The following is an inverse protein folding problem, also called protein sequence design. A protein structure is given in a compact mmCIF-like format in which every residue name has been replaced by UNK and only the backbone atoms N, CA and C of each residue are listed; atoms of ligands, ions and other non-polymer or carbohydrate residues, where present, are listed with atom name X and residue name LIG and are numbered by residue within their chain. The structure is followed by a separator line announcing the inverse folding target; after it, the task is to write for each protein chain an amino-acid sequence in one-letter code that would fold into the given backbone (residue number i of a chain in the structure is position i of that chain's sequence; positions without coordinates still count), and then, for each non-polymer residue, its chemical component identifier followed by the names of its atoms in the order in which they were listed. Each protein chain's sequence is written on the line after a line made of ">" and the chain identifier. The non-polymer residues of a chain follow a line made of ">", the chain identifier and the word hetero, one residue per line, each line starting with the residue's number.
data_IF_216321365361
#
_entry.id   IF_216321365361
#
_cell.length_a   1.000
_cell.length_b   1.000
_cell.length_c   1.000
_cell.angle_alpha   90.00
_cell.angle_beta   90.00
_cell.angle_gamma   90.00
#
_symmetry.space_group_name_H-M   'P 1'
#
loop_
_entity.id
_entity.type
_entity.pdbx_description
1 polymer ?
#
# COMPACT_ATOMS: atom_id res chain seq x y z
N UNK A 1 90.64 76.82 -78.83
CA UNK A 1 89.23 77.32 -78.14
C UNK A 1 89.05 76.10 -76.77
N UNK A 2 89.57 75.63 -76.25
CA UNK A 2 89.74 76.00 -74.68
C UNK A 2 88.50 75.95 -74.10
N UNK A 3 88.43 75.33 -72.85
CA UNK A 3 87.11 75.12 -71.68
C UNK A 3 85.96 75.91 -72.07
N UNK A 4 85.47 74.75 -70.99
CA UNK A 4 85.93 74.30 -69.66
C UNK A 4 84.10 73.50 -69.12
N UNK A 5 84.32 72.82 -68.24
CA UNK A 5 83.46 72.02 -67.57
C UNK A 5 82.58 73.03 -66.44
N UNK A 6 81.86 72.48 -65.58
CA UNK A 6 81.79 71.74 -64.26
C UNK A 6 80.81 70.96 -64.23
N UNK A 7 81.21 69.94 -63.20
CA UNK A 7 80.46 69.00 -62.52
C UNK A 7 79.28 69.44 -61.53
N UNK A 8 78.39 68.75 -61.50
CA UNK A 8 77.87 68.82 -60.22
C UNK A 8 77.40 66.94 -59.83
N UNK A 9 78.39 66.87 -58.62
CA UNK A 9 77.84 65.47 -58.07
C UNK A 9 76.92 65.49 -56.58
N UNK A 10 75.30 64.89 -56.79
CA UNK A 10 75.36 64.56 -55.30
C UNK A 10 73.61 64.62 -55.51
N UNK A 11 73.40 63.39 -55.26
CA UNK A 11 71.44 63.54 -54.16
C UNK A 11 70.56 62.60 -54.90
N UNK A 12 70.65 61.45 -54.56
CA UNK A 12 69.54 60.59 -54.71
C UNK A 12 69.87 59.51 -53.69
N UNK A 13 70.28 59.73 -52.36
CA UNK A 13 70.74 58.47 -51.04
C UNK A 13 69.87 58.80 -50.06
N UNK A 14 68.65 59.85 -50.36
CA UNK A 14 67.96 59.86 -49.15
C UNK A 14 66.18 59.13 -49.44
N UNK A 15 65.98 59.03 -50.54
CA UNK A 15 64.45 58.66 -51.03
C UNK A 15 64.89 56.77 -50.52
N UNK A 16 66.19 56.36 -50.87
CA UNK A 16 66.26 54.70 -50.62
C UNK A 16 65.99 54.42 -49.21
N UNK A 17 66.46 55.40 -48.06
CA UNK A 17 65.91 55.10 -46.91
C UNK A 17 65.24 54.94 -46.37
N UNK A 18 64.09 56.20 -46.56
CA UNK A 18 62.49 56.00 -46.06
C UNK A 18 61.83 55.21 -46.54
N UNK A 19 62.20 54.74 -48.37
CA UNK A 19 61.47 53.91 -48.98
C UNK A 19 61.50 52.11 -48.16
N UNK A 20 63.12 52.10 -47.83
CA UNK A 20 63.84 50.90 -46.99
C UNK A 20 63.16 50.87 -45.53
N UNK A 21 62.28 51.90 -45.04
CA UNK A 21 61.99 51.96 -43.89
C UNK A 21 60.52 52.08 -43.73
N UNK A 22 59.91 52.55 -44.69
CA UNK A 22 58.50 51.77 -44.96
C UNK A 22 58.36 50.55 -45.40
N UNK A 23 59.21 49.91 -45.97
CA UNK A 23 58.95 48.36 -47.03
C UNK A 23 59.63 47.33 -45.33
N UNK A 24 60.25 47.89 -45.10
CA UNK A 24 60.70 47.27 -43.11
C UNK A 24 59.05 46.99 -42.17
N UNK A 25 58.94 48.35 -42.40
CA UNK A 25 57.69 48.68 -41.39
C UNK A 25 56.48 47.57 -41.92
N UNK A 26 56.36 47.89 -43.49
CA UNK A 26 55.12 46.78 -44.17
C UNK A 26 55.35 45.10 -43.78
N UNK A 27 56.71 44.95 -44.47
CA UNK A 27 56.96 43.42 -43.93
C UNK A 27 56.58 43.29 -41.96
N UNK A 28 57.11 44.19 -41.58
CA UNK A 28 56.69 43.63 -40.26
C UNK A 28 55.03 44.05 -39.77
N UNK A 29 54.47 44.58 -39.99
CA UNK A 29 53.00 44.58 -40.00
C UNK A 29 52.36 43.48 -40.51
N UNK A 30 52.89 42.71 -42.48
CA UNK A 30 52.51 41.64 -42.88
C UNK A 30 52.75 40.66 -41.92
N UNK A 31 54.37 40.47 -41.45
CA UNK A 31 54.84 39.26 -40.65
C UNK A 31 54.06 39.10 -39.24
N UNK A 32 53.11 40.40 -38.27
CA UNK A 32 52.82 40.26 -37.77
C UNK A 32 50.84 39.32 -37.68
N UNK A 33 50.79 40.44 -38.71
CA UNK A 33 49.23 39.53 -39.26
C UNK A 33 48.93 38.24 -39.77
N UNK A 34 50.33 37.44 -40.70
CA UNK A 34 50.42 36.35 -40.91
C UNK A 34 50.45 35.41 -39.85
N UNK A 35 51.20 36.12 -38.66
CA UNK A 35 51.44 35.17 -37.17
C UNK A 35 49.91 34.92 -36.28
N UNK A 36 49.39 36.15 -36.91
CA UNK A 36 47.90 35.76 -36.43
C UNK A 36 46.76 35.32 -36.67
N UNK A 37 47.07 35.06 -38.20
CA UNK A 37 46.00 34.50 -39.12
C UNK A 37 46.63 32.61 -39.08
N UNK A 38 47.92 32.39 -39.03
CA UNK A 38 48.97 30.87 -38.30
C UNK A 38 48.38 30.85 -36.80
N UNK A 39 48.18 31.21 -36.07
CA UNK A 39 47.81 31.34 -34.87
C UNK A 39 46.40 30.82 -34.61
N UNK A 40 45.33 31.87 -35.44
CA UNK A 40 44.13 31.22 -35.59
C UNK A 40 43.74 29.95 -36.30
N UNK A 41 44.72 29.67 -37.16
CA UNK A 41 44.65 28.14 -38.27
C UNK A 41 45.41 26.55 -36.93
N UNK A 42 45.55 27.00 -36.33
CA UNK A 42 46.97 26.46 -35.03
C UNK A 42 45.69 26.22 -34.17
N UNK A 43 44.41 27.08 -33.51
CA UNK A 43 43.50 26.88 -32.81
C UNK A 43 42.40 26.28 -33.52
N UNK A 44 42.23 26.69 -35.04
CA UNK A 44 40.68 26.24 -35.63
C UNK A 44 41.25 24.16 -35.85
N UNK A 45 42.54 24.15 -36.13
CA UNK A 45 43.09 22.29 -36.04
C UNK A 45 42.92 21.76 -34.32
N UNK A 46 43.36 22.41 -33.98
CA UNK A 46 43.48 21.77 -32.55
C UNK A 46 41.66 21.67 -31.78
N UNK A 47 41.09 22.61 -32.46
CA UNK A 47 39.44 22.90 -32.20
C UNK A 47 38.22 21.66 -32.81
N UNK A 48 38.76 21.44 -33.94
CA UNK A 48 38.23 20.30 -35.16
C UNK A 48 38.95 18.96 -34.32
N UNK A 49 40.10 18.90 -33.57
CA UNK A 49 40.68 17.66 -33.42
C UNK A 49 39.87 17.28 -32.03
N UNK A 50 39.95 18.51 -31.29
CA UNK A 50 38.96 17.82 -29.92
C UNK A 50 37.39 17.74 -30.15
N UNK A 51 36.58 18.23 -31.17
CA UNK A 51 35.37 18.26 -31.92
C UNK A 51 34.99 17.02 -32.54
N UNK A 52 36.21 16.54 -33.19
CA UNK A 52 36.55 14.73 -33.45
C UNK A 52 36.50 13.88 -33.01
N UNK A 53 37.51 14.02 -31.61
CA UNK A 53 37.73 13.22 -30.13
C UNK A 53 36.09 13.10 -29.27
N UNK A 54 35.65 14.47 -29.32
CA UNK A 54 34.56 14.39 -28.56
C UNK A 54 33.33 13.25 -29.10
N UNK A 55 33.24 13.69 -30.62
CA UNK A 55 32.53 13.45 -31.02
C UNK A 55 32.40 12.06 -31.22
N UNK A 56 33.76 10.95 -31.56
CA UNK A 56 34.01 10.07 -31.71
C UNK A 56 33.32 9.29 -30.15
N UNK A 57 33.62 10.20 -28.99
CA UNK A 57 33.41 9.88 -27.21
C UNK A 57 32.41 9.78 -27.55
N UNK A 58 31.44 10.43 -28.08
CA UNK A 58 29.66 10.24 -27.66
C UNK A 58 29.34 9.36 -28.62
N UNK A 59 29.85 9.33 -29.66
CA UNK A 59 29.43 8.07 -30.55
C UNK A 59 29.54 6.53 -29.78
N UNK A 60 30.88 6.10 -29.39
CA UNK A 60 31.31 4.95 -28.47
C UNK A 60 30.09 5.09 -27.33
N UNK A 61 30.13 6.03 -26.91
CA UNK A 61 28.97 6.16 -25.38
C UNK A 61 27.76 5.47 -26.15
N UNK A 62 26.97 6.32 -27.09
CA UNK A 62 26.13 6.28 -27.58
C UNK A 62 25.69 4.79 -27.83
N UNK A 63 26.83 4.35 -28.31
CA UNK A 63 26.93 2.74 -29.00
C UNK A 63 26.56 1.71 -27.47
N UNK A 64 27.41 2.30 -26.53
CA UNK A 64 27.33 1.29 -25.04
C UNK A 64 25.96 1.46 -24.24
N UNK A 65 25.36 2.54 -24.71
CA UNK A 65 23.90 2.83 -24.12
C UNK A 65 23.07 2.14 -24.89
N UNK A 66 23.24 1.74 -26.21
CA UNK A 66 22.12 1.30 -26.63
C UNK A 66 22.76 -0.19 -26.65
N UNK A 67 23.74 -0.84 -26.54
CA UNK A 67 24.11 -2.67 -25.71
C UNK A 67 23.43 -2.72 -24.82
N UNK A 68 23.75 -1.59 -23.53
CA UNK A 68 23.24 -1.65 -22.14
C UNK A 68 21.68 -1.83 -22.20
N UNK A 69 20.59 -1.07 -23.12
CA UNK A 69 19.27 -0.58 -23.15
C UNK A 69 18.90 -2.27 -23.76
N UNK A 70 19.74 -2.70 -24.51
CA UNK A 70 18.92 -4.34 -25.36
C UNK A 70 19.71 -5.13 -24.37
N UNK A 71 20.57 -5.08 -23.45
CA UNK A 71 20.85 -6.22 -22.62
C UNK A 71 19.39 -6.47 -21.47
N UNK A 72 18.82 -5.03 -20.81
CA UNK A 72 18.33 -4.89 -20.15
C UNK A 72 16.62 -5.26 -20.47
N UNK A 73 16.67 -4.75 -22.14
CA UNK A 73 15.09 -5.54 -22.94
C UNK A 73 15.07 -7.00 -22.52
N UNK A 74 15.97 -7.77 -23.22
CA UNK A 74 16.38 -9.13 -23.59
C UNK A 74 16.60 -9.93 -22.02
N UNK A 75 16.98 -9.48 -20.74
CA UNK A 75 16.53 -9.63 -19.44
C UNK A 75 15.21 -9.54 -19.21
N UNK A 76 14.62 -8.89 -19.44
CA UNK A 76 13.05 -8.42 -19.01
C UNK A 76 12.09 -9.19 -19.61
N UNK A 77 12.31 -9.84 -20.77
CA UNK A 77 12.10 -10.82 -21.63
C UNK A 77 12.07 -11.93 -21.10
N UNK A 78 13.32 -12.47 -20.95
CA UNK A 78 13.43 -13.75 -19.98
C UNK A 78 12.91 -13.52 -18.63
N UNK A 79 12.42 -13.03 -17.99
CA UNK A 79 11.65 -12.70 -16.77
C UNK A 79 10.00 -12.76 -16.52
N UNK A 80 9.71 -12.30 -18.08
CA UNK A 80 8.58 -12.32 -18.31
C UNK A 80 8.19 -13.48 -19.35
N UNK A 81 9.07 -14.35 -19.56
CA UNK A 81 8.79 -16.02 -19.95
C UNK A 81 8.73 -16.53 -18.53
N UNK A 82 9.97 -16.30 -17.97
CA UNK A 82 9.60 -17.08 -15.88
C UNK A 82 8.22 -16.62 -15.49
N UNK A 83 7.74 -15.78 -15.47
CA UNK A 83 6.23 -15.91 -15.61
C UNK A 83 4.99 -16.67 -16.26
N UNK A 84 5.41 -16.91 -17.26
CA UNK A 84 4.17 -17.86 -18.01
C UNK A 84 4.42 -19.00 -17.29
N UNK A 85 2.94 -19.41 -17.44
CA UNK A 85 2.34 -21.02 -16.50
C UNK A 85 2.79 -22.02 -17.29
N UNK A 86 2.69 -23.03 -16.57
CA UNK A 86 2.18 -23.50 -15.66
C UNK A 86 2.68 -23.13 -14.46
N UNK A 87 1.85 -22.14 -13.88
CA UNK A 87 2.01 -21.87 -12.21
C UNK A 87 1.39 -22.66 -11.43
N UNK A 88 2.13 -22.64 -9.68
CA UNK A 88 1.46 -23.13 -8.95
C UNK A 88 0.98 -21.83 -8.19
N UNK A 89 0.24 -22.46 -6.92
CA UNK A 89 -0.13 -21.19 -6.26
C UNK A 89 0.50 -21.53 -5.02
N UNK A 90 0.41 -20.52 -4.15
CA UNK A 90 0.45 -20.35 -2.48
C UNK A 90 0.17 -19.41 -1.45
N UNK A 91 0.07 -19.73 -0.43
CA UNK A 91 0.19 -18.30 0.65
C UNK A 91 0.89 -17.91 1.17
N UNK A 92 0.92 -15.98 0.92
CA UNK A 92 1.99 -15.49 1.61
C UNK A 92 2.31 -15.67 2.98
N UNK A 93 3.46 -15.75 3.62
CA UNK A 93 3.49 -15.95 5.23
C UNK A 93 4.24 -14.92 5.98
N UNK A 94 5.44 -14.55 5.50
CA UNK A 94 6.00 -13.71 5.92
C UNK A 94 7.31 -12.88 4.59
N UNK A 95 7.98 -11.72 5.30
CA UNK A 95 8.67 -10.82 4.30
C UNK A 95 10.19 -11.28 5.38
N UNK A 96 11.33 -11.46 4.62
CA UNK A 96 12.49 -11.54 5.73
C UNK A 96 13.50 -10.35 5.18
N UNK A 97 14.35 -10.52 6.26
CA UNK A 97 15.10 -9.60 6.15
C UNK A 97 15.87 -9.57 4.98
N UNK A 98 16.12 -10.76 4.17
CA UNK A 98 17.48 -10.82 2.79
C UNK A 98 16.29 -10.59 1.74
N UNK A 99 15.70 -10.38 1.84
CA UNK A 99 14.50 -9.83 0.74
C UNK A 99 13.46 -10.75 0.30
N UNK A 100 14.07 -12.14 0.84
CA UNK A 100 13.24 -13.17 0.39
C UNK A 100 11.85 -13.30 1.23
N UNK A 101 11.17 -14.12 1.22
CA UNK A 101 9.28 -14.42 1.22
C UNK A 101 9.26 -15.68 1.43
N UNK A 102 8.85 -16.41 3.19
CA UNK A 102 7.97 -17.36 3.28
C UNK A 102 6.64 -17.44 2.59
N UNK A 103 6.43 -18.73 1.96
CA UNK A 103 5.62 -19.20 1.21
C UNK A 103 5.06 -20.54 1.73
N UNK A 104 3.87 -20.82 1.81
CA UNK A 104 3.10 -21.92 1.79
C UNK A 104 2.66 -22.40 0.90
N UNK A 105 3.30 -24.17 0.11
CA UNK A 105 2.75 -24.39 -1.67
C UNK A 105 3.06 -25.86 -0.94
N UNK A 106 2.12 -26.42 -1.83
CA UNK A 106 2.32 -28.25 -1.76
C UNK A 106 2.27 -29.22 -0.41
N UNK A 107 1.49 -28.19 0.47
CA UNK A 107 1.99 -28.79 1.78
C UNK A 107 2.96 -28.64 2.95
N UNK A 108 3.96 -27.76 2.64
CA UNK A 108 5.26 -27.54 2.84
C UNK A 108 5.52 -25.50 3.13
N UNK A 109 6.15 -25.10 4.41
CA UNK A 109 6.56 -24.22 4.02
C UNK A 109 7.78 -23.89 3.08
N UNK A 110 8.03 -23.04 2.39
CA UNK A 110 9.21 -22.97 1.67
C UNK A 110 9.51 -21.37 1.30
N UNK A 111 10.82 -21.39 1.33
CA UNK A 111 11.60 -19.46 1.47
C UNK A 111 11.78 -19.27 -0.10
N UNK A 112 11.05 -18.29 -0.39
CA UNK A 112 11.13 -18.05 -1.58
C UNK A 112 11.75 -16.40 -2.18
N UNK A 113 12.36 -16.90 -3.87
CA UNK A 113 12.53 -14.92 -3.92
C UNK A 113 11.26 -14.56 -4.65
N UNK A 114 11.05 -13.27 -4.56
CA UNK A 114 10.07 -12.57 -5.37
C UNK A 114 10.54 -11.78 -6.26
N UNK A 115 10.06 -11.83 -7.61
CA UNK A 115 10.23 -10.98 -8.91
C UNK A 115 10.11 -9.87 -8.60
N UNK A 116 11.15 -9.06 -9.39
CA UNK A 116 11.20 -7.83 -9.43
C UNK A 116 10.07 -6.90 -9.96
N UNK A 117 9.15 -7.50 -10.22
CA UNK A 117 7.75 -6.94 -10.99
C UNK A 117 6.73 -6.97 -9.94
N UNK A 118 7.06 -7.87 -8.90
CA UNK A 118 6.04 -7.76 -7.63
C UNK A 118 6.48 -6.75 -6.76
N UNK A 119 5.05 -5.83 -6.02
CA UNK A 119 5.42 -4.97 -4.76
C UNK A 119 5.85 -6.06 -3.51
N UNK A 120 7.02 -5.94 -3.60
CA UNK A 120 7.15 -6.82 -2.21
C UNK A 120 6.31 -6.13 -0.39
N UNK A 121 6.61 -4.77 -0.73
CA UNK A 121 5.62 -3.62 0.48
C UNK A 121 4.17 -3.83 0.32
N UNK A 122 3.62 -3.99 -0.99
CA UNK A 122 2.50 -4.49 -0.95
C UNK A 122 1.42 -5.99 -0.48
N UNK A 123 2.74 -6.64 -0.17
CA UNK A 123 2.43 -8.07 0.43
C UNK A 123 1.84 -8.52 1.35
N UNK A 124 0.69 -9.22 1.60
CA UNK A 124 -0.34 -8.91 3.35
C UNK A 124 -0.30 -10.01 3.57
N UNK A 125 0.27 -10.75 4.88
CA UNK A 125 -0.12 -12.25 5.44
C UNK A 125 -1.02 -12.39 4.99
N UNK A 126 -1.07 -13.99 4.77
CA UNK A 126 -2.03 -14.79 4.28
C UNK A 126 -2.46 -14.63 2.83
N UNK A 127 -2.30 -13.68 2.30
CA UNK A 127 -2.24 -13.45 0.36
C UNK A 127 -2.25 -14.19 -0.23
N UNK A 128 -2.63 -14.80 -1.53
CA UNK A 128 -2.57 -16.29 -2.26
C UNK A 128 -1.39 -15.21 -3.20
N UNK A 129 -0.77 -15.80 -3.84
CA UNK A 129 0.94 -15.98 -4.91
C UNK A 129 0.82 -17.11 -5.81
N UNK A 130 1.36 -16.36 -6.80
CA UNK A 130 1.51 -16.98 -8.02
C UNK A 130 2.96 -17.33 -7.98
N UNK A 131 3.38 -18.89 -7.99
CA UNK A 131 4.87 -19.51 -8.47
C UNK A 131 5.26 -19.71 -9.51
N UNK A 132 6.40 -19.70 -10.10
CA UNK A 132 7.15 -19.88 -11.39
C UNK A 132 7.46 -21.67 -10.92
N UNK A 133 8.00 -22.35 -12.48
CA UNK A 133 8.88 -23.55 -11.99
C UNK A 133 9.72 -23.52 -11.53
N UNK A 134 10.67 -22.17 -10.81
CA UNK A 134 11.35 -21.99 -10.19
C UNK A 134 11.56 -21.71 -8.79
N UNK A 135 10.24 -21.43 -7.89
CA UNK A 135 9.35 -21.35 -6.80
C UNK A 135 9.75 -19.58 -6.69
N UNK A 136 9.50 -19.15 -7.84
CA UNK A 136 9.67 -17.56 -7.53
C UNK A 136 8.03 -17.22 -7.32
N UNK A 137 8.17 -16.07 -6.51
CA UNK A 137 6.97 -15.12 -6.12
C UNK A 137 6.81 -14.54 -7.53
N UNK A 138 5.98 -15.00 -8.62
CA UNK A 138 5.59 -13.72 -9.90
C UNK A 138 4.35 -12.79 -9.74
N UNK A 139 3.38 -13.07 -9.26
CA UNK A 139 2.52 -12.50 -8.66
C UNK A 139 1.61 -12.07 -7.70
N UNK A 140 0.82 -11.15 -7.67
CA UNK A 140 0.24 -11.33 -6.01
C UNK A 140 -1.35 -11.22 -6.23
N UNK A 141 -2.16 -12.14 -5.54
CA UNK A 141 -3.39 -12.31 -5.91
C UNK A 141 -4.74 -11.73 -4.63
N UNK A 142 -5.56 -12.27 -4.93
CA UNK A 142 -6.20 -11.89 -3.29
C UNK A 142 -6.35 -12.33 -2.41
N UNK A 143 -7.20 -12.36 -1.60
CA UNK A 143 -7.40 -12.91 -0.26
C UNK A 143 -7.85 -14.76 -0.90
N UNK A 144 -7.70 -15.97 -0.15
CA UNK A 144 -8.47 -17.37 -1.01
C UNK A 144 -9.99 -16.68 -0.47
N UNK A 145 -10.98 -17.36 -0.97
CA UNK A 145 -12.52 -17.06 -0.37
C UNK A 145 -13.11 -18.31 -0.69
N UNK A 146 -12.85 -19.74 -0.63
CA UNK A 146 -13.36 -20.96 -0.16
C UNK A 146 -12.23 -21.62 1.00
N UNK A 147 -13.18 -22.40 1.73
CA UNK A 147 -12.55 -22.70 2.35
C UNK A 147 -13.96 -23.33 3.80
N UNK A 148 -13.16 -24.33 5.09
CA UNK A 148 -13.75 -24.72 5.68
C UNK A 148 -14.19 -23.43 7.05
N UNK A 149 -15.88 -23.57 6.97
CA UNK A 149 -16.64 -22.73 8.18
C UNK A 149 -16.11 -23.09 9.71
N UNK A 150 -15.20 -22.12 9.93
CA UNK A 150 -14.86 -22.54 11.46
C UNK A 150 -15.61 -21.36 12.48
N UNK A 151 -15.98 -21.86 13.66
CA UNK A 151 -16.06 -20.62 14.90
C UNK A 151 -14.77 -20.05 15.77
N UNK A 152 -14.86 -19.37 15.87
CA UNK A 152 -14.02 -18.10 16.96
C UNK A 152 -14.10 -17.98 17.81
N UNK A 153 -13.09 -18.37 18.52
CA UNK A 153 -12.84 -18.45 20.31
C UNK A 153 -11.98 -17.40 20.88
N UNK A 154 -11.23 -17.31 20.65
CA UNK A 154 -10.53 -16.01 21.10
C UNK A 154 -8.98 -15.99 20.34
N UNK A 155 -8.69 -14.39 20.36
CA UNK A 155 -6.69 -14.17 20.02
C UNK A 155 -6.31 -14.59 20.89
N UNK A 156 -5.03 -15.09 20.56
CA UNK A 156 -3.81 -15.14 21.44
C UNK A 156 -3.70 -14.08 21.69
N UNK A 157 -2.52 -13.76 22.60
CA UNK A 157 -1.58 -12.58 22.97
C UNK A 157 -0.94 -12.18 22.14
N UNK A 158 -0.22 -12.34 21.16
CA UNK A 158 0.19 -12.28 20.23
C UNK A 158 -0.73 -11.19 18.87
N UNK A 159 -1.59 -11.54 18.66
CA UNK A 159 -2.64 -10.90 17.56
C UNK A 159 -2.83 -11.23 16.48
N UNK A 160 -1.91 -12.56 16.84
CA UNK A 160 -1.35 -12.51 15.14
C UNK A 160 -2.27 -14.43 14.71
N UNK A 161 -2.06 -14.98 15.81
CA UNK A 161 -3.18 -16.05 16.00
C UNK A 161 -4.59 -15.76 16.76
N UNK A 162 -5.14 -17.19 16.18
CA UNK A 162 -6.16 -17.35 17.06
C UNK A 162 -6.73 -18.51 17.53
N UNK A 163 -7.31 -19.25 18.40
CA UNK A 163 -7.72 -20.35 18.64
C UNK A 163 -9.70 -20.17 18.13
N UNK A 164 -10.04 -21.55 17.23
CA UNK A 164 -10.75 -21.68 16.47
C UNK A 164 -11.11 -23.19 16.94
N UNK A 165 -12.45 -23.16 17.03
CA UNK A 165 -13.49 -24.49 16.96
C UNK A 165 -13.71 -25.20 15.64
N UNK A 166 -13.31 -26.26 14.79
CA UNK A 166 -14.24 -26.83 14.04
C UNK A 166 -15.26 -27.37 14.21
N UNK A 167 -15.66 -27.97 13.27
CA UNK A 167 -17.34 -28.63 13.47
C UNK A 167 -17.22 -30.24 14.71
N UNK A 168 -15.87 -31.26 14.80
CA UNK A 168 -15.95 -31.95 15.07
C UNK A 168 -15.51 -31.66 16.71
N UNK A 169 -15.85 -30.64 17.37
CA UNK A 169 -15.39 -29.78 18.56
C UNK A 169 -13.95 -29.56 18.69
N UNK A 170 -13.11 -30.13 17.70
CA UNK A 170 -11.90 -29.86 17.37
C UNK A 170 -10.72 -28.40 17.48
N UNK A 171 -10.21 -27.99 18.52
CA UNK A 171 -9.35 -27.04 18.71
C UNK A 171 -8.49 -26.73 17.73
N UNK A 172 -8.12 -25.69 17.13
CA UNK A 172 -7.04 -25.67 16.48
C UNK A 172 -6.58 -24.10 16.40
N UNK A 173 -5.39 -24.26 16.22
CA UNK A 173 -4.52 -22.51 16.54
C UNK A 173 -4.64 -21.93 15.13
N UNK A 174 -5.14 -21.10 14.46
CA UNK A 174 -4.80 -20.64 13.06
C UNK A 174 -4.19 -19.32 13.01
N UNK A 175 -3.64 -18.84 11.79
CA UNK A 175 -3.33 -17.66 11.35
C UNK A 175 -4.37 -16.55 11.15
N UNK A 176 -4.38 -15.37 11.57
CA UNK A 176 -5.37 -14.43 10.89
C UNK A 176 -4.44 -13.95 9.95
N UNK A 177 -5.33 -14.06 8.68
CA UNK A 177 -4.76 -12.85 7.64
C UNK A 177 -4.71 -11.79 7.66
N UNK A 178 -4.37 -10.92 6.89
CA UNK A 178 -4.51 -9.26 6.64
C UNK A 178 -5.88 -8.69 6.65
N UNK A 179 -6.72 -9.32 5.64
CA UNK A 179 -8.12 -8.99 5.60
C UNK A 179 -9.19 -8.83 6.72
N UNK A 180 -8.53 -9.30 7.67
CA UNK A 180 -9.01 -9.81 9.07
C UNK A 180 -8.57 -8.34 10.01
N UNK A 181 -7.71 -7.44 9.59
CA UNK A 181 -7.22 -6.41 10.48
C UNK A 181 -8.17 -5.41 10.44
N UNK A 182 -8.34 -4.88 11.65
CA UNK A 182 -9.32 -3.80 12.03
C UNK A 182 -10.83 -4.53 12.13
N UNK A 183 -10.92 -5.78 11.91
CA UNK A 183 -12.81 -6.53 12.51
C UNK A 183 -12.49 -6.91 13.97
N UNK A 184 -13.42 -6.51 14.38
CA UNK A 184 -13.55 -6.83 15.73
C UNK A 184 -14.05 -8.35 16.11
N UNK A 185 -13.71 -9.22 16.05
CA UNK A 185 -13.83 -10.42 16.43
C UNK A 185 -14.66 -10.92 17.33
N UNK A 186 -15.63 -11.57 17.85
CA UNK A 186 -16.53 -11.94 18.51
C UNK A 186 -16.33 -13.64 18.68
N UNK A 187 -16.28 -13.86 20.24
CA UNK A 187 -16.31 -15.73 20.58
C UNK A 187 -17.85 -15.97 19.82
N UNK A 188 -17.45 -16.93 18.85
CA UNK A 188 -19.20 -17.58 18.40
C UNK A 188 -18.84 -16.91 16.58
N UNK A 189 -18.13 -16.11 16.63
CA UNK A 189 -18.33 -15.59 15.45
C UNK A 189 -17.80 -16.73 14.20
N UNK A 190 -18.38 -16.82 12.90
CA UNK A 190 -18.29 -18.19 11.68
C UNK A 190 -16.91 -17.25 10.97
N UNK A 191 -15.70 -18.07 10.65
CA UNK A 191 -14.66 -17.65 10.00
C UNK A 191 -14.46 -18.71 8.92
N UNK A 192 -13.31 -18.08 7.25
CA UNK A 192 -13.20 -18.80 6.65
C UNK A 192 -11.79 -19.44 7.12
N UNK A 193 -11.59 -20.61 7.04
CA UNK A 193 -10.52 -21.02 7.11
C UNK A 193 -9.75 -22.18 5.89
N UNK A 194 -9.09 -21.96 5.63
CA UNK A 194 -8.07 -22.28 4.81
C UNK A 194 -7.34 -23.70 5.84
N UNK A 195 -7.66 -24.98 5.55
CA UNK A 195 -6.83 -25.64 6.69
C UNK A 195 -5.47 -26.11 5.96
N UNK A 196 -5.09 -26.08 5.19
CA UNK A 196 -3.87 -26.38 4.71
C UNK A 196 -2.79 -24.83 4.89
N UNK A 197 -3.54 -24.04 4.40
CA UNK A 197 -2.30 -22.90 5.22
C UNK A 197 -2.76 -22.58 6.25
N UNK A 198 -3.61 -22.60 7.12
CA UNK A 198 -4.04 -22.37 8.50
C UNK A 198 -4.47 -21.30 8.51
N UNK A 199 -4.80 -20.40 7.50
CA UNK A 199 -5.28 -18.89 7.56
C UNK A 199 -6.42 -18.93 7.70
N UNK A 200 -7.02 -18.02 8.51
CA UNK A 200 -8.44 -17.70 8.42
C UNK A 200 -8.59 -16.25 7.73
N UNK A 201 -9.31 -15.89 6.88
CA UNK A 201 -9.91 -15.06 5.87
C UNK A 201 -10.61 -13.91 6.05
N UNK A 202 -11.80 -14.62 6.20
CA UNK A 202 -13.17 -13.83 6.44
C UNK A 202 -14.42 -14.00 8.19
N UNK A 203 -14.94 -13.10 7.82
CA UNK A 203 -15.87 -13.35 9.51
C UNK A 203 -17.05 -13.64 8.08
N UNK A 204 -17.76 -14.87 7.98
CA UNK A 204 -19.14 -15.01 7.83
C UNK A 204 -20.33 -14.78 7.94
N UNK A 205 -21.27 -13.78 8.13
CA UNK A 205 -22.69 -13.94 8.48
C UNK A 205 -23.17 -14.97 8.24
N UNK A 206 -23.64 -14.81 9.54
CA UNK A 206 -24.69 -16.28 9.90
C UNK A 206 -25.72 -15.77 9.56
N UNK A 207 -26.88 -16.27 8.90
CA UNK A 207 -28.29 -15.38 8.69
C UNK A 207 -29.13 -16.12 9.87
N UNK A 208 -28.67 -17.53 10.52
CA UNK A 208 -29.36 -18.06 11.37
C UNK A 208 -29.52 -17.58 12.64
N UNK A 209 -28.04 -17.05 12.86
CA UNK A 209 -27.82 -16.37 14.68
C UNK A 209 -28.58 -14.86 14.40
N UNK A 210 -29.16 -14.12 13.43
CA UNK A 210 -29.55 -12.69 13.57
C UNK A 210 -31.13 -13.43 13.63
N UNK A 211 -31.66 -14.04 13.08
CA UNK A 211 -33.28 -14.64 13.51
C UNK A 211 -33.74 -14.87 15.30
N UNK A 212 -32.69 -15.11 15.71
CA UNK A 212 -32.84 -15.53 17.17
C UNK A 212 -33.12 -14.46 17.98
N UNK A 213 -32.46 -13.25 17.44
CA UNK A 213 -32.36 -12.32 18.34
C UNK A 213 -33.03 -11.36 17.88
N UNK A 214 -34.11 -10.87 16.94
CA UNK A 214 -34.91 -10.16 16.63
C UNK A 214 -36.50 -10.60 16.30
N UNK A 215 -36.92 -11.21 17.41
CA UNK A 215 -38.43 -10.52 17.68
C UNK A 215 -38.76 -9.36 17.64
N UNK A 216 -39.51 -8.85 16.15
CA UNK A 216 -40.04 -7.56 16.27
C UNK A 216 -40.58 -7.06 17.91
N UNK A 217 -39.87 -5.68 18.31
CA UNK A 217 -40.95 -5.17 19.55
C UNK A 217 -42.18 -4.80 18.66
N UNK A 218 -43.04 -5.61 18.98
CA UNK A 218 -44.39 -4.98 18.95
C UNK A 218 -44.87 -3.80 19.40
N UNK A 219 -45.75 -3.04 18.44
CA UNK A 219 -46.61 -1.97 19.39
C UNK A 219 -47.49 -2.43 19.95
N UNK A 220 -47.13 -2.70 21.33
CA UNK A 220 -47.69 -2.98 22.23
C UNK A 220 -47.96 -1.77 22.99
N UNK A 221 -48.81 -1.04 23.30
CA UNK A 221 -49.17 -0.29 24.59
C UNK A 221 -49.48 -1.18 26.17
N UNK A 222 -48.80 -0.10 27.21
CA UNK A 222 -49.58 -0.96 28.55
C UNK A 222 -51.32 -0.79 28.45
N UNK A 223 -52.07 0.09 28.09
CA UNK A 223 -53.54 0.13 27.75
C UNK A 223 -53.97 -0.74 26.87
N UNK A 224 -53.12 -1.77 26.23
CA UNK A 224 -53.78 -3.13 25.90
C UNK A 224 -53.71 -4.01 26.98
N UNK A 225 -53.16 -3.80 28.26
CA UNK A 225 -53.06 -4.95 28.86
C UNK A 225 -54.01 -4.77 29.83
N UNK A 226 -55.04 -5.86 30.17
CA UNK A 226 -56.10 -5.39 31.17
C UNK A 226 -55.27 -6.06 32.41
N UNK A 227 -55.78 -5.82 33.25
CA UNK A 227 -55.96 -6.40 34.96
C UNK A 227 -54.65 -6.72 35.30
N UNK A 228 -53.62 -5.83 34.72
CA UNK A 228 -52.05 -5.94 35.66
C UNK A 228 -51.43 -4.92 35.76
N UNK A 229 -52.20 -3.90 36.10
CA UNK A 229 -51.50 -2.35 36.15
C UNK A 229 -51.00 -2.19 37.53
N UNK A 230 -50.91 -3.03 38.63
CA UNK A 230 -49.74 -2.86 39.83
C UNK A 230 -48.12 -3.87 39.48
N UNK A 231 -48.74 -4.52 38.70
CA UNK A 231 -47.07 -5.53 38.02
C UNK A 231 -46.41 -4.71 36.64
N UNK A 232 -47.44 -3.59 36.02
CA UNK A 232 -46.76 -2.99 35.28
C UNK A 232 -46.28 -1.76 35.74
N UNK A 233 -46.69 -1.34 37.40
CA UNK A 233 -45.77 -0.06 37.63
C UNK A 233 -44.79 -0.76 38.36
N UNK A 234 -44.65 -1.88 38.99
CA UNK A 234 -43.58 -2.15 39.58
C UNK A 234 -42.22 -2.78 38.48
N UNK A 235 -42.46 -2.91 37.16
CA UNK A 235 -41.50 -3.34 36.15
C UNK A 235 -40.98 -1.93 35.22
N UNK A 236 -42.14 -0.99 35.78
CA UNK A 236 -41.88 -0.04 35.00
C UNK A 236 -40.57 0.67 35.99
N UNK A 237 -40.68 1.23 37.10
CA UNK A 237 -39.90 1.38 38.29
C UNK A 237 -38.87 0.77 37.94
N UNK A 238 -38.76 -0.57 38.06
CA UNK A 238 -37.35 -1.80 37.81
C UNK A 238 -36.56 -1.35 36.86
N UNK A 239 -37.23 -1.23 35.38
CA UNK A 239 -37.25 -1.55 34.23
C UNK A 239 -36.57 -0.06 33.55
N UNK A 240 -37.53 1.13 33.69
CA UNK A 240 -37.74 2.36 33.16
C UNK A 240 -36.87 3.37 34.03
N UNK A 241 -37.36 3.53 35.44
CA UNK A 241 -36.58 4.51 36.18
C UNK A 241 -35.45 4.58 36.10
N UNK A 242 -34.89 3.66 36.61
CA UNK A 242 -32.87 3.68 36.55
C UNK A 242 -32.28 3.49 35.70
N UNK A 243 -32.98 3.80 33.78
CA UNK A 243 -32.76 4.14 32.79
C UNK A 243 -32.80 5.82 32.29
N UNK A 244 -34.06 5.96 32.57
CA UNK A 244 -34.71 7.76 32.84
C UNK A 244 -33.82 8.19 33.82
N UNK A 245 -33.66 7.94 34.64
CA UNK A 245 -33.03 8.79 35.79
C UNK A 245 -31.71 8.26 36.51
N UNK A 246 -30.52 7.63 36.22
CA UNK A 246 -29.42 7.25 36.54
C UNK A 246 -28.96 8.14 37.85
N UNK A 247 -29.05 9.36 38.02
CA UNK A 247 -28.52 10.31 38.83
C UNK A 247 -28.99 10.07 39.93
N UNK A 248 -30.85 9.72 40.23
CA UNK A 248 -31.10 9.65 41.61
C UNK A 248 -30.59 8.40 42.17
N UNK A 249 -30.73 7.13 41.08
CA UNK A 249 -29.96 5.96 41.79
C UNK A 249 -28.31 6.30 42.31
N UNK A 250 -27.50 6.85 41.55
CA UNK A 250 -26.38 7.23 41.93
C UNK A 250 -26.08 7.89 43.22
N UNK A 251 -27.32 9.03 43.37
CA UNK A 251 -27.20 9.96 44.79
C UNK A 251 -27.57 9.26 46.06
N UNK A 252 -28.54 8.31 45.78
CA UNK A 252 -29.03 7.45 46.75
C UNK A 252 -27.92 5.91 46.97
N UNK A 253 -27.04 5.79 46.11
CA UNK A 253 -25.75 4.81 46.66
C UNK A 253 -26.92 3.20 45.66
N UNK A 254 -27.69 3.13 45.42
CA UNK A 254 -28.90 2.64 44.39
C UNK A 254 -27.99 1.73 43.49
N UNK A 255 -28.16 0.25 43.75
CA UNK A 255 -27.64 -0.61 41.76
C UNK A 255 -28.51 -0.90 41.62
N UNK A 256 -29.11 -0.65 40.28
CA UNK A 256 -29.85 -0.96 38.99
C UNK A 256 -30.23 -2.08 39.16
N UNK A 257 -31.24 -2.82 38.92
CA UNK A 257 -31.65 -4.39 38.59
C UNK A 257 -31.36 -5.02 36.83
N UNK A 258 -30.75 -5.79 37.28
CA UNK A 258 -29.97 -6.62 35.78
C UNK A 258 -30.84 -7.15 35.15
N UNK A 259 -32.32 -7.54 35.72
CA UNK A 259 -32.97 -8.63 35.32
C UNK A 259 -34.48 -8.67 36.10
N UNK A 260 -35.27 -9.17 35.42
CA UNK A 260 -36.63 -9.38 35.83
C UNK A 260 -37.41 -10.71 35.47
N UNK A 261 -37.80 -11.36 36.68
CA UNK A 261 -38.48 -12.71 36.56
C UNK A 261 -39.76 -12.33 36.53
N UNK A 262 -40.57 -12.64 35.54
CA UNK A 262 -41.88 -12.91 35.23
C UNK A 262 -42.46 -14.19 35.50
N UNK A 263 -42.97 -14.72 36.36
CA UNK A 263 -43.86 -16.02 36.97
C UNK A 263 -45.10 -16.18 36.95
N UNK A 264 -45.55 -17.04 36.81
CA UNK A 264 -47.17 -17.01 37.11
C UNK A 264 -47.72 -18.24 36.18
N UNK A 265 -49.24 -18.46 36.69
CA UNK A 265 -50.01 -19.76 35.15
C UNK A 265 -49.62 -19.12 34.29
N UNK A 266 -49.87 -20.06 32.70
CA UNK A 266 -49.76 -19.84 31.95
C UNK A 266 -51.07 -18.88 31.27
N UNK A 267 -51.06 -18.19 30.35
CA UNK A 267 -51.77 -17.72 29.75
C UNK A 267 -51.88 -16.05 30.25
N UNK A 268 -51.96 -15.57 31.03
CA UNK A 268 -51.74 -14.43 32.50
C UNK A 268 -50.66 -13.35 31.70
N UNK A 269 -50.58 -13.00 30.24
CA UNK A 269 -50.11 -12.54 30.06
C UNK A 269 -48.55 -11.79 30.48
N UNK A 270 -47.72 -12.69 30.81
CA UNK A 270 -46.32 -12.76 31.19
C UNK A 270 -45.28 -11.59 29.64
N UNK A 271 -45.39 -12.65 28.87
CA UNK A 271 -44.75 -12.61 27.41
C UNK A 271 -45.44 -11.03 26.96
N UNK A 272 -46.52 -10.29 27.17
CA UNK A 272 -47.34 -9.44 26.84
C UNK A 272 -46.76 -8.32 27.55
N UNK A 273 -46.55 -8.22 28.72
CA UNK A 273 -46.61 -7.02 29.40
C UNK A 273 -44.57 -7.40 29.08
N UNK A 274 -43.61 -8.00 28.86
CA UNK A 274 -42.25 -7.88 28.61
C UNK A 274 -42.31 -7.28 27.46
N UNK A 275 -42.94 -7.33 25.90
CA UNK A 275 -43.57 -6.63 25.17
C UNK A 275 -43.48 -5.32 25.20
N UNK A 276 -44.63 -4.83 25.61
CA UNK A 276 -45.15 -3.68 26.54
C UNK A 276 -43.95 -3.18 27.24
N UNK A 277 -43.54 -3.53 27.78
CA UNK A 277 -42.18 -2.25 28.42
C UNK A 277 -41.15 -2.38 27.66
N UNK A 278 -40.81 -3.51 26.71
CA UNK A 278 -39.54 -3.40 25.72
C UNK A 278 -39.86 -2.19 24.73
N UNK A 279 -41.06 -1.83 24.35
CA UNK A 279 -42.30 -1.14 23.60
C UNK A 279 -41.56 0.16 23.82
N UNK A 280 -42.04 0.36 25.39
CA UNK A 280 -42.26 1.54 26.09
C UNK A 280 -40.45 2.49 26.53
N UNK A 281 -39.73 1.42 26.21
CA UNK A 281 -38.34 2.00 27.06
C UNK A 281 -37.71 2.11 25.45
N UNK A 282 -38.15 1.48 24.39
CA UNK A 282 -37.60 1.72 23.29
C UNK A 282 -38.51 3.24 22.71
N UNK A 283 -39.50 3.53 22.87
CA UNK A 283 -40.14 4.82 22.74
C UNK A 283 -39.55 5.85 23.52
N UNK A 284 -39.19 5.99 25.03
CA UNK A 284 -38.92 6.61 25.67
C UNK A 284 -37.29 6.84 25.46
N UNK A 285 -36.31 6.06 24.71
CA UNK A 285 -35.13 6.09 24.68
C UNK A 285 -34.95 6.90 23.44
N UNK A 286 -36.08 6.78 22.13
CA UNK A 286 -35.65 7.93 21.11
C UNK A 286 -36.01 9.03 21.37
N UNK A 287 -37.30 9.41 22.41
CA UNK A 287 -37.33 10.66 22.37
C UNK A 287 -36.41 11.64 23.27
N UNK A 288 -35.12 10.36 23.92
CA UNK A 288 -33.88 11.16 24.73
C UNK A 288 -32.96 11.48 23.81
N UNK A 289 -32.84 10.42 22.88
CA UNK A 289 -31.60 10.55 22.14
C UNK A 289 -31.82 10.79 20.97
N UNK A 290 -33.02 11.60 20.47
CA UNK A 290 -33.21 11.71 18.98
C UNK A 290 -33.30 11.23 18.00
N UNK A 291 -33.01 10.06 17.94
CA UNK A 291 -32.83 8.96 16.91
C UNK A 291 -34.33 7.95 16.79
#
# INVERSE_FOLDING_TARGET
>A
MSDNEPTRTGGHAGGSDQEMAYLRAEVEHLRRRLGTERSTDSRLTELEAKLSATSSQNERLTGTLREARDQIVSLKEEVDRLAQPPTGFGTFLQRNDDESVDVFTGGRKLRVNVSPAVDKDALRKGQEVILNEAMNVVTALDFEEIGEVVSFKEVLEDGERALVMGNADEERIVRLAESLAGIKLRPGDSLLLDSRSGYVYERIPKSEVEDLVLEEVPDIDYESIGGLRNQIESIRDAVELPYLHPEIFIEHELKPPKGVLLYGPPGCGKTMIAKAVAASLAKKVSERTGE
#
